data_IF_188778762250
#
_entry.id   IF_188778762250
#
_cell.length_a   1.000
_cell.length_b   1.000
_cell.length_c   1.000
_cell.angle_alpha   90.00
_cell.angle_beta   90.00
_cell.angle_gamma   90.00
#
_symmetry.space_group_name_H-M   'P 1'
#
loop_
_entity.id
_entity.type
_entity.pdbx_description
1 polymer ?
#
# COMPACT_ATOMS: atom_id res chain seq x y z
N UNK A 1 15.13 -42.45 -20.30
CA UNK A 1 13.41 -42.27 -19.73
C UNK A 1 13.82 -40.97 -18.27
N UNK A 2 13.39 -38.98 -18.76
CA UNK A 2 13.57 -38.80 -17.56
C UNK A 2 12.39 -38.86 -16.77
N UNK A 3 12.69 -38.84 -15.39
CA UNK A 3 12.05 -39.09 -14.40
C UNK A 3 11.69 -37.59 -13.88
N UNK A 4 10.19 -37.33 -13.70
CA UNK A 4 10.07 -35.96 -13.56
C UNK A 4 10.02 -35.42 -12.60
N UNK A 5 10.87 -34.20 -11.94
CA UNK A 5 10.93 -33.50 -10.36
C UNK A 5 10.10 -32.79 -10.34
N UNK A 6 9.11 -33.52 -9.34
CA UNK A 6 7.90 -32.86 -8.60
C UNK A 6 8.62 -31.20 -7.87
N UNK A 7 8.27 -30.10 -8.47
CA UNK A 7 8.31 -29.23 -7.21
C UNK A 7 7.45 -28.98 -6.51
N UNK A 8 7.41 -29.24 -5.34
CA UNK A 8 6.90 -29.03 -4.21
C UNK A 8 6.18 -27.23 -4.28
N UNK A 9 6.09 -26.89 -4.98
CA UNK A 9 6.18 -25.39 -5.23
C UNK A 9 4.64 -24.88 -4.60
N UNK A 10 4.07 -25.55 -3.11
CA UNK A 10 3.44 -24.86 -2.20
C UNK A 10 4.45 -23.92 -1.14
N UNK A 11 4.27 -22.52 -1.50
CA UNK A 11 4.51 -21.86 -0.86
C UNK A 11 4.34 -22.26 0.81
N UNK A 12 4.79 -22.12 1.47
CA UNK A 12 4.94 -22.31 3.13
C UNK A 12 3.49 -21.10 3.18
N UNK A 13 2.11 -21.85 3.51
CA UNK A 13 0.94 -20.98 3.78
C UNK A 13 0.66 -20.22 5.33
N UNK A 14 2.03 -20.71 6.04
CA UNK A 14 2.40 -20.08 7.24
C UNK A 14 2.57 -18.38 7.06
N UNK A 15 1.43 -17.57 7.57
CA UNK A 15 1.72 -16.09 7.51
C UNK A 15 3.01 -15.54 7.44
N UNK A 16 3.48 -14.47 7.06
CA UNK A 16 4.84 -14.20 6.83
C UNK A 16 5.29 -12.87 7.58
N UNK A 17 6.48 -13.31 8.44
CA UNK A 17 6.88 -12.27 9.51
C UNK A 17 6.37 -11.02 9.04
N UNK A 18 6.21 -10.10 9.77
CA UNK A 18 6.92 -8.61 9.57
C UNK A 18 7.27 -7.66 10.33
N UNK A 19 8.76 -6.82 9.74
CA UNK A 19 9.54 -6.22 10.79
C UNK A 19 9.10 -4.81 10.99
N UNK A 20 8.73 -4.66 12.35
CA UNK A 20 8.02 -3.52 12.49
C UNK A 20 8.86 -2.64 13.76
N UNK A 21 10.17 -2.89 13.52
CA UNK A 21 11.31 -2.32 14.62
C UNK A 21 11.64 -0.94 14.12
N UNK A 22 11.43 -0.14 12.87
CA UNK A 22 11.41 0.70 12.51
C UNK A 22 9.98 1.52 13.31
N UNK A 23 9.15 1.22 13.56
CA UNK A 23 8.30 1.94 13.70
C UNK A 23 7.86 1.96 15.76
N UNK A 24 7.03 3.29 15.99
CA UNK A 24 7.05 3.90 17.21
C UNK A 24 6.41 2.71 18.04
N UNK A 25 6.57 2.26 19.39
CA UNK A 25 6.10 1.59 20.13
C UNK A 25 4.42 2.13 20.40
N UNK A 26 3.73 1.44 20.02
CA UNK A 26 2.41 1.02 20.49
C UNK A 26 1.33 0.56 21.56
N UNK A 27 2.27 0.15 22.53
CA UNK A 27 1.77 -1.52 23.20
C UNK A 27 1.17 -2.01 23.17
N UNK A 28 0.95 -2.94 23.98
CA UNK A 28 0.13 -4.37 23.76
C UNK A 28 -1.27 -4.37 24.09
N UNK A 29 -1.93 -3.28 24.59
CA UNK A 29 -3.26 -2.89 24.16
C UNK A 29 -3.83 -2.90 22.89
N UNK A 30 -4.61 -3.43 22.17
CA UNK A 30 -5.04 -3.13 21.22
C UNK A 30 -5.91 -1.38 21.10
N UNK A 31 -5.19 -0.58 19.95
CA UNK A 31 -5.67 0.62 19.97
C UNK A 31 -7.09 0.08 19.43
N UNK A 32 -7.86 1.10 19.31
CA UNK A 32 -9.49 1.46 18.14
C UNK A 32 -9.17 2.29 16.84
N UNK A 33 -8.31 3.45 17.12
CA UNK A 33 -7.91 3.81 16.03
C UNK A 33 -6.62 3.53 15.44
N UNK A 34 -6.00 3.93 13.98
CA UNK A 34 -4.58 4.09 13.37
C UNK A 34 -4.26 4.73 13.96
N UNK A 35 -3.03 4.41 14.56
CA UNK A 35 -1.76 5.51 15.32
C UNK A 35 -0.67 5.70 14.51
N UNK A 36 -0.74 5.28 12.98
CA UNK A 36 0.04 5.88 12.40
C UNK A 36 -0.34 6.95 11.08
N UNK A 37 -1.66 7.40 11.32
CA UNK A 37 -2.25 8.52 10.21
C UNK A 37 -0.54 9.70 10.14
N UNK A 38 -0.39 10.10 9.11
CA UNK A 38 0.74 11.11 8.93
C UNK A 38 0.43 12.66 10.05
N UNK A 39 -0.80 12.81 10.11
CA UNK A 39 -1.16 14.26 11.52
C UNK A 39 -0.74 13.55 13.11
N UNK A 40 -0.80 12.28 13.07
CA UNK A 40 -0.49 11.92 14.69
C UNK A 40 1.22 11.94 14.54
N UNK A 41 1.88 10.80 13.51
CA UNK A 41 3.39 10.94 13.67
C UNK A 41 4.27 11.28 12.62
N UNK A 42 4.13 12.70 11.77
CA UNK A 42 4.13 13.24 11.07
C UNK A 42 4.84 12.16 9.77
N UNK A 43 4.62 12.65 8.51
CA UNK A 43 5.17 11.66 7.37
C UNK A 43 6.24 10.63 7.41
N UNK A 44 7.63 11.32 8.11
CA UNK A 44 8.48 10.31 8.26
C UNK A 44 8.31 8.65 9.10
N UNK A 45 7.47 8.77 10.13
CA UNK A 45 7.19 7.64 10.41
C UNK A 45 5.68 6.98 9.63
N UNK A 46 5.25 7.83 9.48
CA UNK A 46 3.62 7.16 8.16
C UNK A 46 4.40 6.63 7.01
N UNK A 47 5.17 7.35 6.62
CA UNK A 47 5.98 6.53 5.51
C UNK A 47 6.87 5.42 5.63
N UNK A 48 7.11 5.05 6.70
CA UNK A 48 7.89 3.75 7.34
C UNK A 48 6.62 3.03 7.61
N UNK A 49 5.80 3.38 8.26
CA UNK A 49 4.21 2.30 8.05
C UNK A 49 3.77 2.31 6.91
N UNK A 50 3.78 2.77 5.96
CA UNK A 50 3.24 2.38 4.37
C UNK A 50 4.39 1.44 4.01
N UNK A 51 5.82 1.65 3.63
CA UNK A 51 6.59 0.73 3.84
C UNK A 51 6.71 -0.82 4.50
N UNK A 52 6.30 -0.88 5.57
CA UNK A 52 6.37 -2.15 6.14
C UNK A 52 4.75 -2.43 5.73
N UNK A 53 3.59 -1.68 5.98
CA UNK A 53 2.67 -2.41 5.33
C UNK A 53 2.17 -2.25 4.53
N UNK A 54 2.59 -1.78 3.24
CA UNK A 54 3.15 -1.98 1.82
C UNK A 54 3.86 -3.83 1.56
N UNK A 55 4.70 -4.12 2.17
CA UNK A 55 5.16 -5.52 2.50
C UNK A 55 4.44 -6.57 3.34
N UNK A 56 3.81 -6.16 4.21
CA UNK A 56 3.16 -6.83 5.11
C UNK A 56 1.58 -7.34 3.92
N UNK A 57 1.54 -6.37 3.80
CA UNK A 57 0.02 -6.86 2.85
C UNK A 57 -0.38 -7.71 1.92
N UNK A 58 0.76 -7.32 1.16
CA UNK A 58 1.59 -8.38 -0.13
C UNK A 58 1.66 -9.62 0.18
N UNK A 59 2.46 -9.80 1.07
CA UNK A 59 2.85 -11.41 1.56
C UNK A 59 1.66 -12.12 2.09
N UNK A 60 0.71 -10.96 3.17
CA UNK A 60 -0.35 -11.81 3.87
C UNK A 60 -1.79 -11.68 3.45
N UNK A 61 -1.84 -10.61 2.60
CA UNK A 61 -3.20 -10.16 2.35
C UNK A 61 -3.78 -10.25 0.69
N UNK A 62 -2.48 -9.60 0.05
CA UNK A 62 -2.75 -9.57 -1.46
C UNK A 62 -3.19 -10.76 -2.34
N UNK A 63 -3.40 -12.13 -1.88
CA UNK A 63 -4.01 -13.56 -2.13
C UNK A 63 -4.94 -13.13 -2.60
N UNK A 64 -6.25 -12.85 -1.50
CA UNK A 64 -7.18 -12.64 -1.42
C UNK A 64 -7.76 -11.20 -1.83
N UNK A 65 -7.60 -10.18 -0.89
CA UNK A 65 -7.94 -9.17 -1.41
C UNK A 65 -7.04 -8.24 -2.34
N UNK A 66 -6.29 -9.11 -3.37
CA UNK A 66 -5.66 -8.36 -4.49
C UNK A 66 -4.58 -7.96 -4.16
N UNK A 67 -3.88 -7.08 -5.51
CA UNK A 67 -2.54 -6.48 -5.37
C UNK A 67 -3.23 -5.05 -5.11
N UNK A 68 -2.68 -4.30 -4.08
CA UNK A 68 -3.10 -2.46 -3.86
C UNK A 68 -4.61 -2.82 -3.22
N UNK A 69 -5.21 -3.48 -2.76
CA UNK A 69 -6.18 -3.77 -2.01
C UNK A 69 -7.29 -3.55 -2.94
N UNK A 70 -6.95 -4.18 -4.26
CA UNK A 70 -7.99 -3.98 -4.96
C UNK A 70 -8.92 -5.58 -5.48
N UNK A 71 -9.96 -5.43 -5.19
CA UNK A 71 -10.25 -7.12 -5.37
C UNK A 71 -10.44 -7.66 -6.63
N UNK A 72 -10.44 -8.79 -6.89
CA UNK A 72 -10.59 -9.93 -8.30
C UNK A 72 -11.74 -10.40 -7.36
N UNK A 73 -12.41 -10.64 -6.73
CA UNK A 73 -13.68 -11.16 -6.76
C UNK A 73 -13.80 -12.06 -5.46
N UNK A 74 -12.41 -12.41 -4.82
CA UNK A 74 -12.33 -14.11 -4.00
C UNK A 74 -12.81 -13.03 -2.52
N UNK A 75 -12.63 -11.83 -2.14
CA UNK A 75 -12.54 -11.61 -0.91
C UNK A 75 -12.78 -10.11 -1.51
N UNK A 76 -13.31 -9.02 0.06
CA UNK A 76 -13.97 -7.46 -0.44
C UNK A 76 -12.73 -6.63 -0.38
N UNK A 77 -12.76 -6.07 -1.32
CA UNK A 77 -12.30 -4.62 -1.99
C UNK A 77 -12.09 -3.67 -0.62
N UNK A 78 -10.95 -3.60 -0.03
CA UNK A 78 -10.78 -3.06 1.15
C UNK A 78 -9.79 -1.64 0.83
N UNK A 79 -9.86 -0.91 -0.31
CA UNK A 79 -10.04 0.36 -0.20
C UNK A 79 -10.83 1.32 0.06
N UNK A 80 -11.95 0.31 0.35
CA UNK A 80 -13.14 0.86 0.49
C UNK A 80 -13.85 0.99 2.14
N UNK A 81 -12.85 0.47 3.03
CA UNK A 81 -12.63 0.57 4.45
C UNK A 81 -12.22 1.94 4.60
N UNK A 82 -13.59 2.77 5.09
CA UNK A 82 -13.33 4.17 5.63
C UNK A 82 -12.36 4.84 6.60
N UNK A 83 -11.78 5.41 6.28
CA UNK A 83 -10.41 6.03 7.39
C UNK A 83 -10.90 6.98 8.31
N UNK A 84 -11.63 5.79 9.37
CA UNK A 84 -11.96 6.49 10.61
C UNK A 84 -12.28 5.77 11.90
N UNK A 85 -12.73 6.29 12.46
CA UNK A 85 -12.61 4.96 13.96
C UNK A 85 -13.60 4.29 13.76
N UNK A 86 -14.87 3.75 13.17
CA UNK A 86 -15.36 2.89 12.88
C UNK A 86 -15.19 1.67 11.71
N UNK A 87 -14.13 2.51 10.44
CA UNK A 87 -13.20 1.65 9.83
C UNK A 87 -12.26 0.88 10.40
N UNK A 88 -11.49 1.59 11.46
CA UNK A 88 -10.57 1.07 12.06
C UNK A 88 -10.90 -0.33 13.32
N UNK A 89 -11.86 0.17 13.93
CA UNK A 89 -12.56 -0.87 14.64
C UNK A 89 -12.30 -2.20 14.24
N UNK A 90 -13.14 -2.64 12.77
CA UNK A 90 -13.80 -2.98 11.69
C UNK A 90 -12.57 -3.81 11.37
N UNK A 91 -11.64 -2.87 11.26
CA UNK A 91 -10.30 -3.43 10.88
C UNK A 91 -9.43 -4.62 11.80
N UNK A 92 -9.37 -3.71 12.79
CA UNK A 92 -9.03 -4.56 13.59
C UNK A 92 -9.86 -5.59 14.07
N UNK A 93 -10.64 -5.65 14.30
CA UNK A 93 -11.28 -7.15 14.81
C UNK A 93 -11.30 -8.08 14.04
N UNK A 94 -11.19 -7.76 12.10
CA UNK A 94 -11.22 -8.70 11.29
C UNK A 94 -10.08 -9.67 11.52
N UNK A 95 -8.79 -8.23 11.29
CA UNK A 95 -7.46 -8.56 11.48
C UNK A 95 -7.35 -9.70 12.67
N UNK A 96 -7.71 -9.27 13.87
CA UNK A 96 -7.08 -10.23 15.19
C UNK A 96 -8.42 -11.70 15.01
N UNK A 97 -9.63 -11.43 14.60
CA UNK A 97 -10.52 -12.82 14.65
C UNK A 97 -10.85 -13.43 13.27
N UNK A 98 -10.26 -12.95 12.29
CA UNK A 98 -10.56 -13.22 11.33
C UNK A 98 -12.31 -13.27 10.92
N UNK A 99 -12.51 -14.06 9.64
CA UNK A 99 -13.89 -14.23 9.38
C UNK A 99 -14.49 -15.72 8.87
N UNK A 100 -15.64 -16.04 10.03
CA UNK A 100 -16.06 -17.55 9.71
C UNK A 100 -17.73 -17.52 9.52
N UNK A 101 -17.90 -17.62 8.06
CA UNK A 101 -19.47 -18.17 7.36
C UNK A 101 -19.78 -18.99 7.21
N UNK A 102 -20.99 -20.20 8.25
CA UNK A 102 -21.43 -21.51 8.03
C UNK A 102 -20.66 -22.50 8.50
N UNK A 103 -19.74 -22.23 9.65
CA UNK A 103 -18.76 -23.08 10.04
C UNK A 103 -17.14 -23.01 9.19
N UNK A 104 -17.46 -22.57 7.87
CA UNK A 104 -16.07 -21.95 7.21
C UNK A 104 -15.22 -21.00 7.13
N UNK A 105 -13.84 -21.29 7.73
CA UNK A 105 -13.15 -19.83 8.15
C UNK A 105 -12.73 -19.38 6.56
N UNK A 106 -13.23 -18.02 6.27
CA UNK A 106 -12.89 -16.84 4.74
C UNK A 106 -11.68 -16.08 5.22
N UNK A 107 -11.82 -15.58 6.10
CA UNK A 107 -10.21 -14.86 6.29
C UNK A 107 -9.79 -15.98 7.58
N UNK A 108 -8.59 -15.58 7.80
CA UNK A 108 -8.11 -16.30 8.95
C UNK A 108 -7.60 -15.13 10.11
N UNK A 109 -7.78 -15.01 11.38
CA UNK A 109 -7.29 -14.64 12.38
C UNK A 109 -6.05 -14.26 12.28
N UNK A 110 -5.65 -13.17 12.51
CA UNK A 110 -3.79 -12.96 12.42
C UNK A 110 -2.95 -12.88 14.28
N UNK A 111 -4.27 -12.14 14.94
CA UNK A 111 -3.64 -12.11 16.02
C UNK A 111 -2.71 -13.43 17.27
N UNK A 112 -1.70 -12.81 17.52
CA UNK A 112 -0.63 -13.84 18.21
C UNK A 112 0.08 -14.54 17.01
N UNK A 113 -0.48 -14.19 15.82
CA UNK A 113 1.02 -14.37 14.41
C UNK A 113 1.36 -13.19 13.92
N UNK A 114 0.78 -12.10 13.51
CA UNK A 114 1.57 -10.79 13.72
C UNK A 114 1.19 -10.13 14.88
N UNK A 115 2.08 -9.08 14.79
CA UNK A 115 2.18 -8.11 16.21
C UNK A 115 1.08 -6.83 15.38
N UNK A 116 0.77 -5.95 16.75
CA UNK A 116 -0.36 -5.11 16.58
C UNK A 116 0.19 -3.50 15.68
N UNK A 117 1.87 -3.60 15.64
CA UNK A 117 2.19 -2.59 15.32
C UNK A 117 2.51 -2.88 13.29
N UNK A 118 2.33 -4.47 13.06
CA UNK A 118 2.42 -4.97 11.40
C UNK A 118 0.67 -4.83 11.21
N UNK A 119 -0.04 -5.02 12.06
CA UNK A 119 -1.62 -4.42 11.57
C UNK A 119 -2.03 -3.06 11.29
N UNK A 120 -1.69 -1.96 12.45
CA UNK A 120 -1.46 -1.28 11.74
C UNK A 120 -0.61 -0.70 10.29
N UNK A 121 0.20 -0.91 10.53
CA UNK A 121 1.23 -0.39 9.09
C UNK A 121 0.10 -1.11 7.92
N UNK A 122 -0.15 -1.98 7.72
CA UNK A 122 -1.13 -2.73 6.57
C UNK A 122 -2.23 -1.84 6.82
N UNK A 123 -2.84 -1.39 7.45
CA UNK A 123 -3.92 -0.46 7.84
C UNK A 123 -3.41 0.72 7.02
N UNK A 124 -2.49 1.48 7.41
CA UNK A 124 -1.85 2.39 6.91
C UNK A 124 -1.61 2.48 5.60
N UNK A 125 -1.22 1.45 4.91
CA UNK A 125 -1.15 0.55 3.48
C UNK A 125 -2.24 0.16 2.53
N UNK A 126 -3.88 0.11 3.62
CA UNK A 126 -4.74 -0.09 3.03
C UNK A 126 -5.33 0.93 2.99
N UNK A 127 -5.73 2.02 3.63
CA UNK A 127 -6.46 3.13 3.30
C UNK A 127 -5.98 4.35 2.39
N UNK A 128 -4.52 4.33 2.35
CA UNK A 128 -4.04 5.52 1.78
C UNK A 128 -4.16 5.07 0.04
N UNK A 129 -4.75 3.82 -0.52
CA UNK A 129 -5.40 3.16 -1.47
C UNK A 129 -5.91 4.43 -2.50
N UNK A 130 -5.11 5.15 -3.58
CA UNK A 130 -5.80 5.90 -4.27
C UNK A 130 -7.66 5.00 -5.08
N UNK A 131 -8.67 6.01 -5.50
CA UNK A 131 -9.78 5.69 -6.38
C UNK A 131 -9.40 5.21 -7.89
N UNK A 132 -10.70 4.64 -8.18
CA UNK A 132 -10.18 4.14 -9.39
C UNK A 132 -10.24 6.02 -10.02
N UNK A 133 -9.33 5.72 -11.26
CA UNK A 133 -9.36 7.04 -11.83
C UNK A 133 -8.68 8.46 -12.00
N UNK A 134 -8.41 8.24 -10.36
CA UNK A 134 -7.66 9.22 -9.39
C UNK A 134 -6.59 10.07 -10.60
N UNK A 135 -6.08 9.40 -11.10
CA UNK A 135 -5.29 10.44 -12.28
C UNK A 135 -5.87 10.85 -13.25
N UNK A 136 -6.90 9.78 -14.01
CA UNK A 136 -7.02 9.99 -15.22
C UNK A 136 -6.88 11.82 -16.14
N UNK A 137 -7.44 12.70 -14.95
CA UNK A 137 -7.16 13.97 -15.37
C UNK A 137 -6.25 14.39 -15.78
N UNK A 138 -4.66 13.93 -14.93
CA UNK A 138 -3.28 14.12 -15.17
C UNK A 138 -2.68 13.02 -16.16
N UNK A 139 -3.58 12.19 -16.59
CA UNK A 139 -2.65 10.62 -17.14
C UNK A 139 -1.70 11.27 -18.47
N UNK A 140 -2.53 12.28 -19.35
CA UNK A 140 -1.52 12.87 -20.47
C UNK A 140 0.03 13.62 -20.13
N UNK A 141 -0.46 14.47 -19.07
CA UNK A 141 1.37 15.30 -18.31
C UNK A 141 2.02 13.88 -17.87
N UNK A 142 0.93 13.12 -17.16
CA UNK A 142 2.25 11.97 -16.00
C UNK A 142 2.88 10.81 -17.07
N UNK A 143 2.49 10.87 -18.26
CA UNK A 143 3.08 10.23 -19.33
C UNK A 143 4.07 11.17 -20.18
N UNK A 144 4.01 12.25 -20.05
CA UNK A 144 5.27 13.31 -20.82
C UNK A 144 6.17 13.41 -19.49
N UNK A 145 5.71 13.33 -18.69
CA UNK A 145 6.97 13.71 -17.58
C UNK A 145 7.55 12.06 -17.62
N UNK A 146 6.74 10.90 -17.36
CA UNK A 146 7.24 9.07 -17.63
C UNK A 146 8.24 9.14 -18.92
N UNK A 147 8.15 10.01 -20.03
CA UNK A 147 8.90 10.13 -21.08
C UNK A 147 10.39 11.10 -20.74
N UNK A 148 10.07 11.94 -20.34
CA UNK A 148 11.18 13.29 -19.78
C UNK A 148 12.21 12.29 -18.94
N UNK A 149 11.81 11.51 -17.78
CA UNK A 149 12.53 10.82 -16.91
C UNK A 149 13.26 9.66 -17.47
N UNK A 150 12.69 8.90 -18.22
CA UNK A 150 12.90 7.54 -18.89
C UNK A 150 14.38 8.28 -20.12
N UNK A 151 14.19 9.54 -20.74
CA UNK A 151 15.57 9.92 -21.64
C UNK A 151 16.59 10.91 -21.18
N UNK A 152 16.17 11.07 -19.96
CA UNK A 152 16.86 12.04 -18.89
C UNK A 152 16.71 13.86 -18.94
N UNK A 153 15.86 13.98 -19.43
CA UNK A 153 15.26 15.69 -19.89
C UNK A 153 14.29 16.10 -19.15
N UNK A 154 14.70 17.42 -19.00
CA UNK A 154 13.59 18.12 -18.19
C UNK A 154 14.29 18.47 -16.93
N UNK A 155 14.46 19.38 -15.94
CA UNK A 155 15.13 20.55 -14.95
C UNK A 155 14.80 18.59 -13.89
N UNK A 156 14.88 17.75 -13.48
CA UNK A 156 14.23 17.48 -12.21
C UNK A 156 13.95 17.75 -10.93
N UNK A 157 14.27 19.33 -10.64
CA UNK A 157 13.86 19.67 -9.72
C UNK A 157 12.12 20.22 -9.63
N UNK A 158 12.06 20.79 -10.93
CA UNK A 158 10.99 20.85 -11.60
C UNK A 158 9.63 19.77 -12.04
N UNK A 159 10.64 18.66 -11.75
CA UNK A 159 9.12 17.14 -12.47
C UNK A 159 9.35 16.95 -11.64
N UNK A 160 9.99 16.87 -10.09
CA UNK A 160 9.77 16.45 -8.59
C UNK A 160 8.79 17.34 -7.91
N UNK A 161 8.50 18.60 -8.29
CA UNK A 161 7.49 20.03 -7.44
C UNK A 161 6.63 19.50 -8.32
N UNK A 162 6.27 19.53 -9.71
CA UNK A 162 4.64 18.72 -10.08
C UNK A 162 4.51 17.69 -9.88
N UNK A 163 5.22 16.45 -9.70
CA UNK A 163 4.70 15.15 -9.42
C UNK A 163 4.33 15.13 -7.96
N UNK A 164 4.60 15.99 -6.94
CA UNK A 164 4.46 16.14 -5.64
C UNK A 164 3.42 17.02 -5.55
N UNK A 165 3.03 18.07 -6.48
CA UNK A 165 1.93 18.93 -6.65
C UNK A 165 0.21 18.02 -7.32
N UNK A 166 0.84 17.26 -7.90
CA UNK A 166 -0.21 16.28 -8.78
C UNK A 166 -0.84 15.34 -7.28
N UNK A 167 0.54 14.68 -7.19
CA UNK A 167 0.38 13.78 -5.82
C UNK A 167 -0.93 13.96 -4.69
N UNK A 168 -0.60 15.25 -4.24
CA UNK A 168 -1.26 15.93 -3.25
C UNK A 168 -2.89 16.14 -3.39
N UNK A 169 -3.54 16.20 -5.05
CA UNK A 169 -4.97 16.31 -5.29
C UNK A 169 -5.03 14.71 -5.51
N UNK A 170 -5.02 13.36 -5.30
CA UNK A 170 -5.15 11.97 -5.37
C UNK A 170 -6.22 11.65 -4.44
N UNK A 171 -7.27 11.37 -4.75
CA UNK A 171 -7.97 11.26 -3.59
C UNK A 171 -7.94 9.58 -3.59
N UNK A 172 -8.03 9.60 -1.84
CA UNK A 172 -8.09 7.50 -1.94
C UNK A 172 -9.62 7.43 -1.40
N UNK A 173 -9.71 5.78 -2.05
CA UNK A 173 -10.75 5.24 -1.79
C UNK A 173 -11.48 4.89 -0.40
N UNK A 174 -10.80 5.61 0.32
CA UNK A 174 -11.27 5.44 1.58
C UNK A 174 -11.73 6.58 2.50
N UNK A 175 -11.15 7.67 1.87
CA UNK A 175 -11.45 9.32 2.48
C UNK A 175 -10.01 9.40 3.31
N UNK A 176 -9.36 8.70 3.25
CA UNK A 176 -8.36 9.17 3.41
C UNK A 176 -7.07 10.30 3.35
N UNK A 177 -6.99 11.08 3.74
CA UNK A 177 -6.51 12.56 3.35
C UNK A 177 -5.27 12.42 2.94
N UNK A 178 -4.65 11.51 2.50
CA UNK A 178 -3.24 11.47 1.95
C UNK A 178 -2.83 9.79 1.48
N UNK A 179 -2.89 10.07 -0.35
CA UNK A 179 -2.67 8.97 -0.89
C UNK A 179 -1.08 8.34 -1.04
N UNK A 180 -1.21 7.29 -1.41
CA UNK A 180 0.09 6.67 -1.86
C UNK A 180 0.02 5.92 -2.85
N UNK A 181 0.30 7.01 -3.82
CA UNK A 181 -0.12 6.61 -5.37
C UNK A 181 1.53 6.70 -6.08
N UNK A 182 1.17 6.07 -7.24
CA UNK A 182 3.19 5.80 -8.19
C UNK A 182 2.93 7.22 -8.27
N UNK A 183 2.31 8.28 -8.34
CA UNK A 183 2.66 9.62 -8.79
C UNK A 183 3.87 10.14 -7.02
N UNK A 184 2.76 9.93 -6.18
CA UNK A 184 3.59 10.34 -5.03
C UNK A 184 4.58 9.47 -4.77
N UNK A 185 5.08 8.13 -4.84
CA UNK A 185 6.58 7.47 -5.45
C UNK A 185 7.69 7.82 -5.95
N UNK A 186 6.76 8.39 -7.37
CA UNK A 186 8.08 8.86 -7.94
C UNK A 186 8.33 10.28 -7.86
N UNK A 187 7.81 10.79 -7.18
CA UNK A 187 8.29 12.16 -6.55
C UNK A 187 8.98 11.83 -5.09
N UNK A 188 8.81 10.96 -4.53
CA UNK A 188 9.44 10.80 -3.47
C UNK A 188 11.00 10.07 -4.19
N UNK A 189 11.14 9.46 -5.02
CA UNK A 189 12.39 8.65 -5.20
C UNK A 189 12.99 9.49 -6.17
N UNK A 190 12.86 10.31 -7.00
CA UNK A 190 13.06 11.85 -7.64
C UNK A 190 13.81 12.84 -6.35
N UNK A 191 12.95 13.06 -5.19
CA UNK A 191 14.02 13.66 -4.44
C UNK A 191 14.89 13.31 -3.52
N UNK A 192 14.37 11.65 -3.55
CA UNK A 192 16.04 11.08 -3.27
C UNK A 192 17.42 11.11 -3.71
N UNK A 193 16.98 10.38 -5.04
CA UNK A 193 17.87 10.75 -5.86
C UNK A 193 17.57 11.87 -6.94
N UNK A 194 18.39 13.04 -7.40
CA UNK A 194 17.28 13.79 -8.19
C UNK A 194 18.44 13.25 -9.70
N UNK A 195 19.42 12.60 -9.84
CA UNK A 195 20.29 12.28 -10.80
C UNK A 195 19.71 10.79 -11.25
N UNK A 196 19.10 10.07 -10.55
CA UNK A 196 18.91 8.61 -10.90
C UNK A 196 17.43 8.51 -11.21
N UNK A 197 16.67 9.18 -12.12
CA UNK A 197 15.97 9.06 -12.89
C UNK A 197 14.68 7.92 -12.96
N UNK A 198 15.85 6.93 -13.36
CA UNK A 198 15.29 5.24 -13.50
C UNK A 198 14.13 5.03 -12.70
N UNK A 199 13.92 4.95 -11.21
CA UNK A 199 13.35 4.41 -10.33
C UNK A 199 11.93 5.38 -10.20
N UNK A 200 12.20 6.96 -10.82
CA UNK A 200 10.67 7.51 -10.86
C UNK A 200 10.15 7.43 -12.18
N UNK A 201 11.02 6.89 -13.30
CA UNK A 201 9.88 6.88 -14.25
C UNK A 201 9.47 5.13 -14.28
N UNK A 202 10.34 4.15 -14.03
CA UNK A 202 9.22 2.52 -13.18
C UNK A 202 8.09 2.61 -13.02
N UNK A 203 8.67 3.76 -11.57
CA UNK A 203 6.73 3.60 -11.00
C UNK A 203 5.50 4.87 -11.82
N UNK A 204 6.01 5.63 -12.22
CA UNK A 204 4.85 6.20 -13.54
C UNK A 204 5.12 5.10 -14.23
N UNK A 205 5.36 4.23 -15.25
CA UNK A 205 5.03 3.55 -16.02
C UNK A 205 4.60 1.97 -15.52
N UNK A 206 4.61 1.88 -14.46
CA UNK A 206 3.86 0.92 -13.47
C UNK A 206 2.52 1.13 -13.54
N UNK A 207 2.19 2.84 -12.43
CA UNK A 207 1.27 3.06 -12.47
C UNK A 207 0.26 3.30 -13.83
N UNK A 208 0.48 3.88 -14.24
CA UNK A 208 -0.36 4.76 -15.50
C UNK A 208 -0.67 3.54 -15.94
N UNK A 209 0.09 2.22 -16.10
CA UNK A 209 -0.82 0.71 -16.55
C UNK A 209 -1.40 0.23 -16.16
N UNK A 210 -1.79 0.47 -14.93
CA UNK A 210 -3.02 -0.36 -13.53
C UNK A 210 -3.91 0.93 -13.87
N UNK A 211 -4.09 1.87 -14.45
CA UNK A 211 -5.14 2.68 -14.48
C UNK A 211 -5.97 2.47 -15.81
N UNK A 212 -5.55 1.70 -16.40
CA UNK A 212 -6.32 0.91 -17.72
C UNK A 212 -7.05 -0.40 -18.29
#
# INVERSE_FOLDING_TARGET
>A
MAVPVQLLAHGDVAPQPVNTEALPDIGDEWLTENPYRAELVGDEVWLAALKIGDSGYNQNCARCHGLGAVSGGLAPDLRHLEAEEYGDEWYAERFRLGYTQDGVTKMPGFEGVLDQKAAWAIRTYVETRPEDGALDDHAARLAEIRDQLALGEGDAAALQAELAEIAATVATASGAPKADSAVSRAAEALAAAPDDRKVAGELLTIGLSAAH
#
